data_IF_544335021478
#
_entry.id   IF_544335021478
#
_cell.length_a   1.000
_cell.length_b   1.000
_cell.length_c   1.000
_cell.angle_alpha   90.00
_cell.angle_beta   90.00
_cell.angle_gamma   90.00
#
_symmetry.space_group_name_H-M   'P 1'
#
loop_
_entity.id
_entity.type
_entity.pdbx_description
1 polymer ?
#
# COMPACT_ATOMS: atom_id res chain seq x y z
N UNK A 1 6.65 5.22 -22.42
CA UNK A 1 6.47 5.10 -20.97
C UNK A 1 5.33 4.41 -20.74
N UNK A 2 3.91 4.95 -21.62
CA UNK A 2 2.52 4.54 -21.35
C UNK A 2 2.29 3.33 -21.28
N UNK A 3 2.71 3.03 -22.05
CA UNK A 3 2.52 1.12 -22.15
C UNK A 3 2.18 0.58 -21.12
N UNK A 4 3.01 0.70 -19.87
CA UNK A 4 2.85 -0.16 -18.60
C UNK A 4 1.71 0.42 -17.99
N UNK A 5 0.84 1.22 -17.94
CA UNK A 5 0.16 1.64 -17.50
C UNK A 5 -1.59 1.99 -17.77
N UNK A 6 -1.62 0.47 -17.30
CA UNK A 6 -2.92 -0.04 -18.57
C UNK A 6 -4.27 0.30 -17.59
N UNK A 7 -4.23 0.14 -16.38
CA UNK A 7 -5.30 0.12 -15.73
C UNK A 7 -6.08 1.86 -15.01
N UNK A 8 -7.17 2.27 -15.61
CA UNK A 8 -7.57 3.26 -15.59
C UNK A 8 -8.18 2.98 -13.93
N UNK A 9 -7.94 3.89 -12.92
CA UNK A 9 -8.02 3.83 -11.55
C UNK A 9 -9.31 4.77 -11.33
N UNK A 10 -9.00 6.14 -11.31
CA UNK A 10 -10.77 6.70 -11.17
C UNK A 10 -9.75 8.22 -12.00
N UNK A 11 -10.47 9.59 -12.23
CA UNK A 11 -10.36 10.56 -13.09
C UNK A 11 -10.37 11.73 -11.28
N UNK A 12 -9.36 12.68 -11.50
CA UNK A 12 -9.65 13.72 -11.05
C UNK A 12 -9.85 15.39 -11.20
N UNK A 13 -10.23 15.81 -11.10
CA UNK A 13 -10.12 17.39 -11.43
C UNK A 13 -8.35 18.01 -10.36
N UNK A 14 -7.60 18.09 -11.60
CA UNK A 14 -5.75 18.85 -11.49
C UNK A 14 -6.08 19.59 -12.28
N UNK A 15 -4.91 20.66 -11.85
CA UNK A 15 -4.19 21.93 -12.46
C UNK A 15 -3.18 21.44 -13.80
N UNK A 16 -3.56 21.38 -14.81
CA UNK A 16 -2.98 21.24 -16.28
C UNK A 16 -2.20 22.43 -16.66
N UNK A 17 -0.82 22.38 -16.13
CA UNK A 17 0.36 23.71 -16.57
C UNK A 17 0.67 23.75 -18.31
N UNK A 18 -0.14 22.19 -18.70
CA UNK A 18 -0.10 23.15 -20.57
C UNK A 18 -1.30 23.53 -21.08
N UNK A 19 -2.22 23.26 -20.36
CA UNK A 19 -3.68 24.00 -20.56
C UNK A 19 -3.72 24.97 -19.71
N UNK A 20 -3.27 25.65 -18.81
CA UNK A 20 -3.50 27.08 -17.53
C UNK A 20 -4.71 26.37 -17.36
N UNK A 21 -5.02 25.28 -17.55
CA UNK A 21 -6.34 25.33 -16.23
C UNK A 21 -6.54 24.10 -15.83
N UNK A 22 -7.83 23.95 -14.84
CA UNK A 22 -8.04 22.94 -14.17
C UNK A 22 -9.10 21.59 -15.12
N UNK A 23 -8.44 20.99 -15.23
CA UNK A 23 -8.89 19.71 -16.10
C UNK A 23 -9.27 18.86 -15.80
N UNK A 24 -9.70 17.46 -15.82
CA UNK A 24 -9.88 16.07 -15.48
C UNK A 24 -8.57 15.32 -16.03
N UNK A 25 -7.95 14.89 -15.11
CA UNK A 25 -6.79 13.77 -15.54
C UNK A 25 -7.60 12.08 -15.36
N UNK A 26 -7.20 11.15 -16.42
CA UNK A 26 -7.44 9.92 -15.72
C UNK A 26 -6.14 9.55 -15.02
N UNK A 27 -6.14 9.18 -13.85
CA UNK A 27 -4.94 8.62 -12.97
C UNK A 27 -4.97 7.10 -13.29
N UNK A 28 -3.78 6.98 -13.94
CA UNK A 28 -3.42 5.28 -14.26
C UNK A 28 -2.57 5.00 -13.21
N UNK A 29 -2.55 3.50 -13.55
CA UNK A 29 -1.60 2.13 -12.77
C UNK A 29 -0.84 1.09 -13.27
N UNK A 30 -0.20 0.39 -13.43
CA UNK A 30 0.49 -0.22 -14.10
C UNK A 30 -0.28 -1.53 -13.60
N UNK A 31 -0.77 -1.90 -12.31
CA UNK A 31 -1.90 -2.92 -11.49
C UNK A 31 -3.59 -1.98 -11.10
N UNK A 32 -3.97 -3.46 -11.10
CA UNK A 32 -5.33 -3.08 -10.88
C UNK A 32 -5.16 -2.73 -8.99
N UNK A 33 -6.01 -1.70 -8.91
CA UNK A 33 -5.73 -1.22 -7.06
C UNK A 33 -7.45 -0.87 -7.20
N UNK A 34 -7.81 -1.77 -5.67
CA UNK A 34 -9.14 -0.60 -5.42
C UNK A 34 -8.65 0.30 -4.44
N UNK A 35 -9.91 0.87 -4.71
CA UNK A 35 -9.58 2.41 -3.34
C UNK A 35 -10.34 2.29 -2.19
N UNK A 36 -10.54 0.80 -1.75
CA UNK A 36 -11.15 0.59 -0.58
C UNK A 36 -9.98 -0.29 0.59
N UNK A 37 -9.13 -1.14 -0.40
CA UNK A 37 -7.88 -2.22 0.83
C UNK A 37 -6.79 -0.76 0.86
N UNK A 38 -7.03 -0.39 0.77
CA UNK A 38 -5.49 0.95 0.71
C UNK A 38 -4.80 0.37 -0.01
N UNK A 39 -3.73 1.70 -0.45
CA UNK A 39 -2.98 1.42 -1.41
C UNK A 39 -1.36 1.85 -0.83
N UNK A 40 -0.75 1.01 -1.02
CA UNK A 40 1.11 1.33 -0.61
C UNK A 40 1.27 2.69 -1.36
N UNK A 41 1.69 3.71 -0.02
CA UNK A 41 1.77 5.05 -0.54
C UNK A 41 3.21 5.06 -1.68
N UNK A 42 4.02 4.55 -1.74
CA UNK A 42 4.98 4.44 -2.85
C UNK A 42 4.55 3.71 -3.97
N UNK A 43 3.37 3.23 -4.21
CA UNK A 43 3.24 3.03 -5.87
C UNK A 43 2.91 3.96 -6.49
N UNK A 44 3.60 4.37 -7.44
CA UNK A 44 3.52 4.83 -8.78
C UNK A 44 2.30 5.49 -9.05
N UNK A 45 1.77 6.47 -9.86
CA UNK A 45 0.45 6.53 -11.03
C UNK A 45 1.42 7.55 -11.96
N UNK A 46 0.16 7.35 -13.39
CA UNK A 46 0.34 8.50 -14.34
C UNK A 46 -0.63 9.05 -14.09
N UNK A 47 -0.58 10.38 -14.20
CA UNK A 47 -1.85 11.78 -14.10
C UNK A 47 -1.56 12.14 -15.67
N UNK A 48 -2.73 11.87 -16.47
CA UNK A 48 -2.92 12.19 -17.37
C UNK A 48 -3.98 12.96 -17.88
N UNK A 49 -3.44 14.29 -18.25
CA UNK A 49 -4.80 15.19 -18.80
C UNK A 49 -5.71 14.81 -19.75
N UNK A 50 -6.61 14.91 -19.33
CA UNK A 50 -7.90 13.92 -20.98
C UNK A 50 -7.71 15.16 -22.09
N UNK A 51 -7.80 16.72 -21.91
CA UNK A 51 -7.74 17.70 -22.57
C UNK A 51 -6.43 17.34 -23.85
N UNK A 52 -5.49 17.56 -22.67
CA UNK A 52 -3.56 17.64 -24.04
C UNK A 52 -3.16 16.67 -23.83
N UNK A 53 -3.27 15.54 -23.15
CA UNK A 53 -2.96 14.18 -23.35
C UNK A 53 -1.48 14.31 -22.44
N UNK A 54 -1.24 15.52 -21.91
CA UNK A 54 0.59 15.96 -21.14
C UNK A 54 0.17 14.75 -19.67
N UNK A 55 1.30 14.17 -19.39
CA UNK A 55 1.00 13.56 -17.84
C UNK A 55 2.33 13.56 -17.23
N UNK A 56 1.95 13.48 -15.81
CA UNK A 56 3.30 13.64 -14.80
C UNK A 56 3.10 12.61 -14.54
N UNK A 57 4.04 11.87 -13.35
CA UNK A 57 3.97 11.13 -12.48
C UNK A 57 3.75 11.10 -11.04
N UNK A 58 2.76 10.65 -10.05
CA UNK A 58 2.77 11.22 -8.88
C UNK A 58 2.84 9.44 -8.06
N UNK A 59 2.90 9.87 -6.78
CA UNK A 59 2.25 8.44 -5.63
C UNK A 59 1.32 8.44 -5.20
N UNK A 60 0.95 7.38 -4.61
CA UNK A 60 -0.45 7.00 -3.89
C UNK A 60 -0.35 7.98 -2.43
N UNK A 61 0.53 7.70 -1.84
CA UNK A 61 1.34 8.67 -0.72
C UNK A 61 0.77 10.55 -1.16
N UNK A 62 0.82 10.41 -2.32
CA UNK A 62 0.65 12.30 -2.33
C UNK A 62 -0.59 12.75 -3.07
N UNK A 63 -2.01 11.53 -3.04
CA UNK A 63 -2.80 11.97 -3.12
C UNK A 63 -3.83 11.44 -2.08
N UNK A 64 -4.39 12.05 -1.93
CA UNK A 64 -6.05 11.82 -0.92
C UNK A 64 -7.25 10.81 -1.34
N UNK A 65 -6.92 9.86 -0.47
CA UNK A 65 -7.95 8.54 -1.17
C UNK A 65 -9.23 8.12 -0.63
N UNK A 66 -9.38 8.75 0.67
CA UNK A 66 -10.26 8.75 1.49
C UNK A 66 -10.08 7.82 2.27
N UNK A 67 -9.06 7.45 2.89
CA UNK A 67 -9.11 6.67 3.99
C UNK A 67 -9.07 7.07 5.38
N UNK A 68 -9.16 5.91 6.39
CA UNK A 68 -9.50 6.49 7.90
C UNK A 68 -8.21 6.91 9.19
N UNK A 69 -7.20 6.51 7.71
CA UNK A 69 -5.77 6.35 9.04
C UNK A 69 -5.48 7.65 9.21
N UNK A 70 -5.54 8.69 8.86
CA UNK A 70 -4.89 10.40 9.45
C UNK A 70 -6.19 11.08 9.79
N UNK A 71 -7.30 10.94 10.31
CA UNK A 71 -8.37 12.14 11.30
C UNK A 71 -7.62 13.00 11.94
N UNK A 72 -6.43 12.77 12.66
CA UNK A 72 -5.52 14.04 13.55
C UNK A 72 -4.86 14.80 12.30
N UNK A 73 -5.00 14.88 11.23
CA UNK A 73 -4.18 15.74 10.50
C UNK A 73 -5.37 16.65 9.99
N UNK A 74 -6.62 16.38 10.09
CA UNK A 74 -7.72 17.52 9.67
C UNK A 74 -8.34 18.23 10.29
N UNK A 75 -9.16 19.16 10.33
CA UNK A 75 -10.00 19.75 11.41
C UNK A 75 -11.13 20.39 10.92
N UNK A 76 -12.49 19.86 11.77
CA UNK A 76 -13.58 20.34 11.33
C UNK A 76 -13.56 21.57 11.76
N UNK A 77 -14.75 22.16 10.67
CA UNK A 77 -15.13 23.46 10.65
C UNK A 77 -16.34 23.00 11.57
N UNK A 78 -16.24 24.49 12.68
CA UNK A 78 -17.48 24.64 13.43
C UNK A 78 -18.87 24.56 12.64
N UNK A 79 -18.71 25.59 12.12
CA UNK A 79 -20.20 26.33 11.28
C UNK A 79 -20.11 25.14 10.06
N UNK A 80 -19.74 24.28 9.42
CA UNK A 80 -20.00 23.46 8.20
C UNK A 80 -20.08 21.59 8.84
N UNK A 81 -19.39 21.49 9.77
CA UNK A 81 -19.59 20.51 9.80
C UNK A 81 -20.11 19.72 11.32
N UNK A 82 -20.50 17.99 11.10
CA UNK A 82 -21.07 17.32 12.13
C UNK A 82 -19.84 17.26 13.12
N UNK A 83 -20.36 17.11 14.60
CA UNK A 83 -19.27 17.16 15.14
C UNK A 83 -19.57 16.12 16.19
N UNK A 84 -18.01 15.45 16.41
CA UNK A 84 -18.36 14.10 17.74
C UNK A 84 -17.20 14.36 18.48
N UNK A 85 -17.15 14.29 19.77
CA UNK A 85 -16.37 14.35 20.53
C UNK A 85 -14.75 13.33 20.05
N UNK A 86 -13.61 13.81 20.58
CA UNK A 86 -12.39 13.50 19.89
C UNK A 86 -12.24 13.89 18.24
N UNK A 87 -12.78 14.92 18.22
CA UNK A 87 -13.17 15.57 16.47
C UNK A 87 -12.11 16.91 17.08
N UNK A 88 -11.32 16.99 15.88
CA UNK A 88 -10.56 18.21 16.20
C UNK A 88 -11.54 19.46 15.19
N UNK A 89 -11.36 20.63 16.06
CA UNK A 89 -12.46 21.83 15.20
C UNK A 89 -11.49 23.07 15.28
N UNK A 90 -11.79 23.73 14.17
CA UNK A 90 -11.49 24.75 14.39
C UNK A 90 -12.49 25.66 14.19
N UNK A 91 -12.09 27.06 14.86
CA UNK A 91 -12.93 28.46 14.86
C UNK A 91 -11.85 28.99 14.40
N UNK A 92 -13.04 30.10 13.38
CA UNK A 92 -12.63 31.39 12.59
C UNK A 92 -11.78 32.92 13.87
N UNK A 93 -10.71 32.59 13.36
CA UNK A 93 -10.10 34.04 14.61
C UNK A 93 -9.08 33.12 15.63
N UNK A 94 -9.33 31.65 15.38
CA UNK A 94 -8.63 31.21 16.41
C UNK A 94 -7.11 30.76 15.88
N UNK A 95 -5.66 31.16 16.57
CA UNK A 95 -4.46 30.45 16.13
C UNK A 95 -4.31 28.93 16.20
N UNK A 96 -5.21 28.31 16.45
CA UNK A 96 -5.01 26.46 16.87
C UNK A 96 -6.19 26.05 16.76
N UNK A 97 -6.73 24.66 16.25
CA UNK A 97 -7.37 23.70 16.82
C UNK A 97 -7.55 23.63 17.85
N UNK A 98 -9.10 23.31 18.11
CA UNK A 98 -9.14 22.31 19.81
C UNK A 98 -10.01 21.38 19.33
N UNK A 99 -9.68 19.97 20.65
CA UNK A 99 -10.48 19.00 20.53
C UNK A 99 -11.92 19.07 21.50
N UNK A 100 -12.81 18.49 20.47
CA UNK A 100 -14.32 18.37 21.09
C UNK A 100 -13.84 17.44 22.32
N UNK A 101 -14.36 17.76 23.23
CA UNK A 101 -14.12 16.26 24.91
C UNK A 101 -15.70 16.74 25.18
N UNK A 102 -16.65 17.36 24.73
CA UNK A 102 -18.16 16.84 25.28
C UNK A 102 -18.91 17.31 24.02
N UNK A 103 -19.95 16.64 23.58
CA UNK A 103 -20.95 17.26 22.84
C UNK A 103 -22.49 17.38 23.28
N UNK A 104 -23.09 18.64 23.72
CA UNK A 104 -24.84 18.38 24.24
C UNK A 104 -25.60 18.99 23.59
N UNK A 105 -26.47 18.23 22.95
CA UNK A 105 -27.78 18.70 21.82
C UNK A 105 -28.66 18.71 22.91
N UNK A 106 -29.50 19.97 22.78
CA UNK A 106 -30.97 20.33 23.25
C UNK A 106 -31.85 20.67 21.89
N UNK A 107 -33.14 20.81 22.32
CA UNK A 107 -33.79 21.44 21.12
C UNK A 107 -33.95 22.47 20.30
N UNK A 108 -33.13 23.17 20.67
CA UNK A 108 -32.69 24.44 20.13
C UNK A 108 -31.46 25.21 19.97
N UNK A 109 -30.21 23.89 21.10
CA UNK A 109 -28.83 24.55 20.88
C UNK A 109 -28.12 22.74 20.86
N UNK A 110 -26.98 23.55 20.23
CA UNK A 110 -25.48 22.63 20.30
C UNK A 110 -24.63 23.26 21.39
N UNK A 111 -24.46 23.02 22.29
CA UNK A 111 -23.20 23.38 23.19
C UNK A 111 -21.79 22.42 22.93
N UNK A 112 -20.99 22.76 22.44
CA UNK A 112 -19.77 21.83 22.12
C UNK A 112 -18.46 22.47 23.54
N UNK A 113 -18.03 21.16 23.99
CA UNK A 113 -17.30 21.37 25.26
C UNK A 113 -16.24 21.35 24.39
N UNK A 114 -14.97 22.23 24.64
CA UNK A 114 -13.66 21.96 23.43
C UNK A 114 -12.29 22.18 24.70
N UNK A 115 -11.48 21.62 24.40
CA UNK A 115 -10.29 21.24 24.90
C UNK A 115 -9.14 21.66 23.99
N UNK A 116 -8.44 22.91 24.99
CA UNK A 116 -7.15 23.57 24.22
C UNK A 116 -6.04 23.49 25.45
N UNK A 117 -4.64 22.97 25.13
CA UNK A 117 -3.87 22.69 25.79
C UNK A 117 -4.10 23.24 27.73
N UNK A 118 -4.73 22.39 28.42
CA UNK A 118 -4.89 22.71 30.24
C UNK A 118 -6.11 23.33 30.18
N UNK A 119 -6.98 24.16 29.28
CA UNK A 119 -8.38 24.69 29.30
C UNK A 119 -9.45 24.20 28.90
N UNK A 120 -10.52 24.28 30.00
CA UNK A 120 -11.61 23.25 29.02
C UNK A 120 -12.45 24.70 28.98
N UNK A 121 -13.03 24.58 27.45
CA UNK A 121 -14.01 26.05 27.27
C UNK A 121 -15.76 25.72 26.60
N UNK A 122 -16.56 26.15 26.97
CA UNK A 122 -17.62 25.48 26.28
C UNK A 122 -18.03 27.05 25.46
N UNK A 123 -18.37 26.08 24.08
CA UNK A 123 -19.24 27.14 23.15
C UNK A 123 -20.37 26.57 22.55
N UNK A 124 -21.55 27.34 22.71
CA UNK A 124 -22.63 27.66 22.29
C UNK A 124 -23.28 28.05 20.81
N UNK A 125 -24.07 27.28 20.13
CA UNK A 125 -24.91 27.45 18.97
C UNK A 125 -26.10 27.10 18.52
N UNK A 126 -27.16 27.67 17.91
CA UNK A 126 -28.07 27.12 17.79
C UNK A 126 -27.95 25.74 16.58
N UNK A 127 -28.90 25.45 16.97
CA UNK A 127 -28.66 23.44 16.57
C UNK A 127 -28.85 23.95 14.73
N UNK A 128 -28.09 23.44 14.29
CA UNK A 128 -27.73 23.08 12.42
C UNK A 128 -28.64 22.20 12.02
N UNK A 129 -29.79 22.52 11.28
CA UNK A 129 -30.82 22.09 10.80
C UNK A 129 -30.36 20.93 9.78
N UNK A 130 -28.97 21.81 9.03
CA UNK A 130 -27.92 20.82 7.65
C UNK A 130 -26.67 21.23 8.17
N UNK A 131 -26.61 20.13 7.48
CA UNK A 131 -25.10 19.89 7.26
C UNK A 131 -24.72 19.94 5.88
N UNK A 132 -24.02 20.85 4.93
CA UNK A 132 -23.33 20.76 3.96
C UNK A 132 -21.87 20.24 4.16
N UNK A 133 -22.02 19.04 4.41
CA UNK A 133 -20.37 18.20 4.14
C UNK A 133 -20.00 17.84 3.52
N UNK A 134 -19.17 18.97 2.71
CA UNK A 134 -18.43 18.67 1.76
C UNK A 134 -17.04 18.04 2.23
N UNK A 135 -16.53 17.62 3.30
CA UNK A 135 -15.19 17.07 3.61
C UNK A 135 -15.84 16.80 5.37
N UNK A 136 -16.61 15.02 5.21
CA UNK A 136 -17.11 14.65 6.42
C UNK A 136 -15.43 15.05 7.65
N UNK A 137 -14.23 14.52 7.39
CA UNK A 137 -13.33 14.01 8.22
C UNK A 137 -12.66 15.44 8.11
N UNK A 138 -13.07 16.80 7.99
CA UNK A 138 -12.53 18.05 7.89
C UNK A 138 -11.73 18.92 6.94
N UNK A 139 -11.18 19.43 7.47
CA UNK A 139 -10.21 20.00 6.31
C UNK A 139 -8.66 20.49 6.52
N UNK A 140 -7.84 20.12 5.93
CA UNK A 140 -6.39 21.09 6.09
C UNK A 140 -6.40 22.00 6.08
N UNK A 141 -5.88 22.91 7.43
CA UNK A 141 -5.62 24.68 7.35
C UNK A 141 -4.72 25.38 6.71
N UNK A 142 -4.91 26.01 5.52
CA UNK A 142 -3.51 27.03 4.91
C UNK A 142 -3.80 28.12 5.23
N UNK A 143 -2.78 28.47 5.58
CA UNK A 143 -1.02 28.06 5.02
C UNK A 143 -0.38 27.24 6.02
N UNK A 144 -0.96 27.30 7.31
CA UNK A 144 -0.38 26.46 8.19
C UNK A 144 -0.01 25.22 8.00
N UNK A 145 -0.83 24.39 7.06
CA UNK A 145 -0.31 22.88 6.98
C UNK A 145 -0.26 22.60 5.40
N UNK A 146 0.10 23.87 4.76
CA UNK A 146 0.70 23.43 2.94
C UNK A 146 1.85 22.66 3.04
N UNK A 147 2.63 22.40 3.72
CA UNK A 147 3.94 21.59 3.98
C UNK A 147 3.25 19.76 3.94
N UNK A 148 2.43 19.47 4.23
CA UNK A 148 1.64 18.35 4.41
C UNK A 148 0.64 17.98 3.44
N UNK A 149 -0.06 18.87 2.47
CA UNK A 149 -1.11 18.61 1.87
C UNK A 149 -0.78 17.69 0.30
N UNK A 150 -2.12 16.69 -0.10
CA UNK A 150 -2.17 15.69 -1.00
C UNK A 150 -3.01 16.17 -1.84
N UNK A 151 -2.58 15.99 -2.91
CA UNK A 151 -3.35 15.89 -4.18
C UNK A 151 -4.93 15.49 -4.34
N UNK A 152 -5.99 16.77 -3.94
CA UNK A 152 -7.28 16.46 -3.88
C UNK A 152 -8.05 16.67 -2.26
N UNK A 153 -6.79 17.03 -1.59
CA UNK A 153 -7.05 17.36 0.30
C UNK A 153 -8.66 18.29 -0.40
N UNK A 154 -9.28 18.49 0.71
CA UNK A 154 -10.07 19.25 1.13
C UNK A 154 -9.51 19.95 1.79
N UNK A 155 -9.38 21.27 1.62
CA UNK A 155 -8.88 22.43 2.35
C UNK A 155 -9.85 23.42 3.01
N UNK A 156 -8.84 24.02 4.15
CA UNK A 156 -9.94 25.53 4.54
C UNK A 156 -8.41 26.19 4.57
N UNK A 157 -9.03 27.50 3.65
CA UNK A 157 -8.31 28.87 3.54
C UNK A 157 -8.35 29.87 4.95
N UNK A 158 -7.85 29.96 5.86
CA UNK A 158 -8.05 30.38 7.27
C UNK A 158 -7.88 31.69 7.24
N UNK A 159 -7.26 32.65 6.08
CA UNK A 159 -7.49 34.00 6.06
C UNK A 159 -8.15 34.93 5.18
N UNK A 160 -9.02 33.63 4.01
CA UNK A 160 -9.89 34.28 2.97
C UNK A 160 -11.18 33.55 3.58
N UNK A 161 -11.42 32.49 4.74
CA UNK A 161 -12.80 32.09 4.82
C UNK A 161 -13.32 31.35 4.02
N UNK A 162 -12.44 30.31 3.04
CA UNK A 162 -12.94 29.78 1.67
C UNK A 162 -12.45 28.12 1.58
N UNK A 163 -13.33 27.42 1.64
CA UNK A 163 -13.03 26.20 1.35
C UNK A 163 -12.61 25.78 0.05
N UNK A 164 -12.09 24.58 -0.42
CA UNK A 164 -11.54 24.21 -1.30
C UNK A 164 -10.73 22.96 -1.58
N UNK A 165 -10.53 22.81 -2.29
CA UNK A 165 -9.55 21.27 -2.98
C UNK A 165 -8.24 21.93 -3.57
N UNK A 166 -7.43 20.86 -3.16
CA UNK A 166 -5.98 20.91 -3.40
C UNK A 166 -5.89 20.13 -4.84
N UNK A 167 -5.10 20.98 -6.33
CA UNK A 167 -5.83 20.39 -7.93
C UNK A 167 -4.45 20.24 -8.04
N UNK A 168 -3.11 20.58 -8.02
CA UNK A 168 -1.96 20.48 -8.37
C UNK A 168 -0.79 20.55 -7.36
N UNK A 169 0.38 20.32 -7.60
CA UNK A 169 1.87 20.78 -7.25
C UNK A 169 2.19 21.22 -8.42
N UNK A 170 2.60 22.33 -8.71
CA UNK A 170 4.12 23.12 -10.02
C UNK A 170 5.26 23.27 -9.21
N UNK A 171 6.26 23.14 -10.15
CA UNK A 171 7.14 24.20 -10.22
C UNK A 171 7.11 25.45 -11.11
N UNK A 172 7.48 26.48 -10.57
CA UNK A 172 7.28 27.50 -11.04
C UNK A 172 8.87 28.35 -10.60
N UNK A 173 9.41 28.13 -11.75
CA UNK A 173 11.26 28.83 -11.89
C UNK A 173 11.75 27.51 -11.04
N UNK A 174 12.44 28.02 -9.26
CA UNK A 174 12.77 27.05 -8.59
C UNK A 174 12.56 26.97 -7.66
N UNK A 175 11.26 27.68 -7.27
CA UNK A 175 9.75 27.12 -6.05
C UNK A 175 8.70 26.20 -6.24
N UNK A 176 8.58 25.76 -5.89
CA UNK A 176 7.34 24.76 -5.25
C UNK A 176 6.25 25.38 -4.88
N UNK A 177 4.93 25.22 -5.61
CA UNK A 177 4.21 25.45 -5.12
C UNK A 177 2.28 24.68 -5.56
N UNK A 178 1.36 24.85 -4.21
CA UNK A 178 0.64 24.11 -4.32
C UNK A 178 -0.53 24.84 -4.70
N UNK A 179 -1.25 24.13 -5.59
CA UNK A 179 -2.37 24.62 -6.61
C UNK A 179 -3.59 24.59 -5.71
N UNK A 180 -4.35 25.26 -5.79
CA UNK A 180 -5.79 25.22 -4.99
C UNK A 180 -6.84 25.87 -5.76
N UNK A 181 -8.20 25.17 -5.75
CA UNK A 181 -9.22 25.71 -6.09
C UNK A 181 -10.06 26.13 -5.27
N UNK A 182 -10.48 27.21 -5.21
CA UNK A 182 -11.41 27.79 -3.64
C UNK A 182 -13.07 27.66 -4.37
N UNK A 183 -13.55 27.13 -3.42
CA UNK A 183 -14.62 27.28 -3.42
C UNK A 183 -15.31 29.09 -4.66
N UNK A 184 -15.97 29.04 -5.27
CA UNK A 184 -16.39 29.41 -6.41
C UNK A 184 -15.79 29.90 -7.58
N UNK A 185 -14.78 28.96 -7.75
CA UNK A 185 -13.96 28.82 -8.78
C UNK A 185 -12.47 29.53 -8.56
N UNK A 186 -11.97 30.60 -7.99
CA UNK A 186 -10.91 31.07 -7.67
C UNK A 186 -9.89 29.89 -7.16
N UNK A 187 -8.51 30.28 -8.10
CA UNK A 187 -7.79 29.59 -8.56
C UNK A 187 -6.49 30.17 -7.18
N UNK A 188 -5.86 29.56 -6.10
CA UNK A 188 -4.22 30.30 -5.95
C UNK A 188 -3.66 29.46 -5.92
N UNK A 189 -2.02 29.92 -5.97
CA UNK A 189 -0.72 29.57 -6.21
C UNK A 189 0.15 29.76 -4.59
N UNK A 190 -0.01 28.48 -3.94
CA UNK A 190 0.78 28.74 -2.62
C UNK A 190 2.26 28.54 -2.40
N UNK A 191 3.18 29.28 -2.73
CA UNK A 191 4.60 28.79 -2.45
C UNK A 191 4.43 28.11 -1.16
N UNK A 192 5.21 26.78 -1.29
CA UNK A 192 5.91 26.31 -0.04
C UNK A 192 7.30 26.29 0.47
N UNK A 193 6.84 26.25 2.00
CA UNK A 193 8.19 27.26 2.72
C UNK A 193 9.63 26.88 2.79
N UNK A 194 10.23 27.56 2.51
CA UNK A 194 11.77 26.89 2.12
C UNK A 194 12.44 25.15 2.33
N UNK A 195 11.95 25.12 3.58
CA UNK A 195 12.34 23.64 4.37
C UNK A 195 11.29 22.74 3.91
N UNK A 196 10.64 23.17 3.14
CA UNK A 196 9.44 21.77 2.29
C UNK A 196 10.08 21.94 0.70
N UNK A 197 10.74 22.79 0.30
CA UNK A 197 11.28 23.04 -1.01
C UNK A 197 12.09 21.73 -1.43
N UNK A 198 11.87 21.12 -2.63
CA UNK A 198 12.39 20.11 -2.83
C UNK A 198 13.79 20.40 -3.42
N UNK A 199 15.05 19.42 -3.14
CA UNK A 199 16.79 19.43 -3.85
C UNK A 199 15.97 19.71 -5.56
N UNK A 200 17.55 20.54 -6.26
CA UNK A 200 17.57 19.96 -7.60
C UNK A 200 17.90 18.80 -7.99
N UNK A 201 17.08 18.47 -8.90
CA UNK A 201 17.17 17.15 -9.45
C UNK A 201 18.52 16.51 -10.00
N UNK A 202 19.63 17.35 -10.64
CA UNK A 202 20.98 16.94 -10.49
C UNK A 202 22.40 16.87 -9.58
N UNK A 203 21.66 17.83 -8.39
CA UNK A 203 22.45 17.52 -6.70
C UNK A 203 21.61 16.18 -6.23
N UNK A 204 20.61 15.69 -6.46
CA UNK A 204 19.85 14.98 -6.00
C UNK A 204 20.78 13.45 -6.77
N UNK A 205 20.72 13.49 -8.23
CA UNK A 205 20.88 12.75 -8.65
C UNK A 205 22.58 12.43 -8.51
N UNK A 206 23.32 13.36 -8.59
CA UNK A 206 24.86 13.08 -7.75
C UNK A 206 25.10 12.63 -6.49
N UNK A 207 23.91 12.95 -5.21
CA UNK A 207 24.24 12.40 -4.18
C UNK A 207 23.74 10.34 -4.54
N UNK A 208 22.65 10.36 -4.91
CA UNK A 208 22.20 9.03 -5.42
C UNK A 208 23.39 8.14 -6.20
N UNK A 209 23.69 8.52 -7.04
CA UNK A 209 25.09 8.26 -7.95
C UNK A 209 26.68 7.71 -6.81
N UNK A 210 26.77 8.59 -6.00
CA UNK A 210 27.63 8.30 -5.38
C UNK A 210 27.35 7.62 -4.07
N UNK A 211 26.17 7.40 -3.90
CA UNK A 211 25.71 6.45 -2.84
C UNK A 211 25.45 5.13 -2.84
N UNK A 212 24.77 4.83 -3.71
CA UNK A 212 24.57 3.82 -4.88
C UNK A 212 26.31 2.90 -5.36
N UNK A 213 27.04 3.87 -6.20
CA UNK A 213 28.65 3.31 -6.05
C UNK A 213 29.00 3.19 -5.13
N UNK A 214 29.35 3.53 -3.58
CA UNK A 214 29.80 3.29 -2.62
C UNK A 214 28.60 1.98 -2.30
N UNK A 215 27.96 1.75 -1.86
CA UNK A 215 27.03 0.44 -1.48
C UNK A 215 26.89 -0.57 -2.08
N UNK A 216 26.89 -0.39 -3.34
CA UNK A 216 26.96 -1.78 -4.77
C UNK A 216 28.33 -1.49 -5.42
N UNK A 217 29.65 -1.95 -5.34
CA UNK A 217 30.56 -1.14 -5.99
C UNK A 217 30.88 -2.11 -7.35
N UNK A 218 30.43 -3.78 -7.01
CA UNK A 218 30.56 -3.94 -8.31
C UNK A 218 29.40 -4.06 -9.08
N UNK A 219 28.30 -3.14 -9.03
CA UNK A 219 26.98 -3.27 -10.13
C UNK A 219 26.71 -1.87 -10.49
N UNK A 220 27.88 -0.86 -10.24
CA UNK A 220 27.76 0.61 -10.95
C UNK A 220 27.50 0.93 -12.31
N UNK A 221 27.92 -0.26 -12.79
CA UNK A 221 27.97 0.10 -14.64
C UNK A 221 26.38 -0.25 -14.70
N UNK A 222 25.95 -1.40 -13.69
CA UNK A 222 24.48 -2.44 -14.99
C UNK A 222 23.44 -1.47 -14.15
N UNK A 223 23.43 -0.36 -13.04
CA UNK A 223 22.45 0.63 -12.70
C UNK A 223 23.00 1.76 -14.15
N UNK A 224 21.51 2.60 -14.13
CA UNK A 224 22.09 3.64 -14.77
C UNK A 224 20.43 4.30 -14.10
N UNK A 225 21.20 5.70 -13.42
CA UNK A 225 20.02 6.42 -12.77
C UNK A 225 20.03 7.83 -13.32
N UNK A 226 18.52 8.00 -13.49
CA UNK A 226 18.09 9.57 -13.45
C UNK A 226 17.24 9.75 -12.84
N UNK A 227 17.06 11.71 -12.16
CA UNK A 227 16.44 12.06 -11.41
C UNK A 227 15.64 12.92 -12.04
N UNK A 228 14.09 13.18 -12.23
CA UNK A 228 13.15 14.15 -12.82
C UNK A 228 12.07 14.32 -12.24
N UNK A 229 11.96 15.70 -11.50
CA UNK A 229 10.95 16.50 -10.70
C UNK A 229 10.90 15.18 -9.13
N UNK A 230 12.37 15.55 -8.72
CA UNK A 230 12.76 14.26 -7.48
C UNK A 230 12.01 13.22 -7.37
N UNK A 231 11.78 12.82 -8.42
CA UNK A 231 11.56 11.17 -8.51
C UNK A 231 12.59 10.38 -8.97
N UNK A 232 13.38 9.75 -8.33
CA UNK A 232 14.35 8.78 -8.87
C UNK A 232 14.11 7.53 -9.86
N UNK A 233 14.76 6.90 -11.17
CA UNK A 233 14.32 6.30 -12.02
C UNK A 233 14.89 5.28 -11.77
N UNK A 234 15.11 4.29 -11.76
CA UNK A 234 16.31 3.30 -11.57
C UNK A 234 16.52 1.88 -12.94
N UNK A 235 16.93 2.02 -12.90
CA UNK A 235 17.42 1.55 -14.78
C UNK A 235 18.31 0.68 -14.74
N UNK A 236 18.02 -0.65 -15.48
CA UNK A 236 19.29 -1.75 -15.74
C UNK A 236 18.65 -3.68 -15.39
N UNK A 237 19.76 -4.09 -15.21
CA UNK A 237 19.74 -5.65 -14.74
C UNK A 237 20.59 -5.90 -14.15
N UNK A 238 20.18 -6.69 -13.22
CA UNK A 238 21.05 -7.47 -12.09
C UNK A 238 20.49 -9.03 -12.36
N UNK A 239 21.36 -9.80 -11.55
CA UNK A 239 21.33 -11.47 -11.89
C UNK A 239 20.13 -11.85 -11.02
N UNK A 240 19.70 -11.21 -10.05
CA UNK A 240 18.65 -11.88 -9.13
C UNK A 240 17.57 -11.01 -8.80
N UNK A 241 16.47 -11.13 -7.76
CA UNK A 241 15.98 -10.71 -7.29
C UNK A 241 15.88 -10.25 -6.00
N UNK A 242 16.58 -10.64 -5.15
CA UNK A 242 17.35 -9.85 -4.22
C UNK A 242 18.44 -9.04 -3.82
N UNK A 243 19.44 -8.76 -5.30
CA UNK A 243 19.72 -7.60 -5.41
C UNK A 243 19.25 -6.58 -5.94
N UNK A 244 17.60 -6.63 -6.78
CA UNK A 244 17.22 -5.65 -7.30
C UNK A 244 15.89 -5.02 -6.10
N UNK A 245 15.61 -6.10 -5.26
CA UNK A 245 14.84 -5.56 -4.16
C UNK A 245 15.78 -4.98 -3.48
N UNK A 246 17.22 -5.43 -3.42
CA UNK A 246 17.78 -4.65 -1.82
C UNK A 246 18.25 -2.59 -2.61
N UNK A 247 18.35 -3.03 -3.76
CA UNK A 247 18.75 -2.08 -4.41
C UNK A 247 17.71 -0.97 -4.87
N UNK A 248 16.88 -1.62 -4.92
CA UNK A 248 15.12 -0.35 -4.74
C UNK A 248 15.31 -0.42 -3.48
N UNK A 249 15.09 -1.41 -2.40
CA UNK A 249 14.94 -0.83 -1.00
C UNK A 249 16.03 0.58 -1.06
N UNK A 250 16.90 0.32 -1.02
CA UNK A 250 18.22 1.21 -0.69
C UNK A 250 17.73 2.65 -1.05
N UNK A 251 17.08 2.73 -2.46
CA UNK A 251 16.78 3.65 -3.20
C UNK A 251 15.32 4.82 -2.28
N UNK A 252 14.52 3.96 -2.10
CA UNK A 252 13.79 4.41 -1.50
C UNK A 252 13.58 5.28 -0.14
N UNK A 253 14.94 4.58 0.40
CA UNK A 253 15.41 4.73 1.92
C UNK A 253 15.83 6.62 2.55
N UNK A 254 15.72 7.20 0.74
CA UNK A 254 16.13 8.46 0.73
C UNK A 254 15.01 9.01 0.68
N UNK A 255 14.82 10.23 1.76
CA UNK A 255 13.27 10.50 2.36
C UNK A 255 13.55 12.05 1.13
N UNK A 256 14.51 12.60 0.39
CA UNK A 256 14.91 13.76 -0.70
C UNK A 256 14.01 13.33 -1.83
N UNK A 257 13.70 12.06 -1.96
CA UNK A 257 12.95 11.75 -3.24
C UNK A 257 11.27 12.00 -3.25
N UNK A 258 10.89 12.21 -3.59
CA UNK A 258 8.99 11.75 -4.21
C UNK A 258 8.81 10.23 -3.90
N UNK A 259 9.60 9.31 -4.87
CA UNK A 259 9.47 8.05 -4.84
C UNK A 259 10.61 7.73 -6.02
N UNK A 260 10.17 6.10 -6.21
CA UNK A 260 11.15 5.83 -6.63
C UNK A 260 10.62 4.63 -7.85
N UNK A 261 10.81 4.71 -8.95
CA UNK A 261 10.13 4.22 -10.06
C UNK A 261 11.30 2.63 -10.51
N UNK A 262 10.69 1.74 -10.20
CA UNK A 262 11.65 0.36 -10.84
C UNK A 262 11.40 0.30 -11.95
N UNK A 263 12.49 0.50 -12.87
CA UNK A 263 12.63 0.52 -14.37
C UNK A 263 13.72 -0.98 -13.86
N UNK A 264 14.23 -1.96 -13.36
CA UNK A 264 15.42 -2.80 -13.24
C UNK A 264 14.60 -4.38 -13.66
N UNK A 265 15.36 -4.87 -14.59
CA UNK A 265 15.10 -6.36 -15.19
C UNK A 265 15.97 -6.97 -14.34
N UNK A 266 15.52 -8.24 -13.78
CA UNK A 266 16.58 -9.34 -13.51
C UNK A 266 16.60 -10.48 -14.78
N UNK A 267 17.85 -10.40 -14.98
CA UNK A 267 18.49 -11.31 -16.23
C UNK A 267 19.62 -12.03 -15.77
N UNK A 268 19.41 -13.79 -15.69
CA UNK A 268 19.64 -14.87 -15.39
C UNK A 268 20.84 -14.58 -16.39
N UNK A 269 22.22 -14.98 -16.05
CA UNK A 269 23.18 -14.99 -16.59
C UNK A 269 23.71 -16.22 -17.76
N UNK A 270 23.39 -17.73 -16.76
CA UNK A 270 23.09 -18.61 -16.68
C UNK A 270 22.36 -19.09 -17.84
N UNK A 271 21.96 -20.68 -17.95
CA UNK A 271 20.86 -21.55 -18.35
C UNK A 271 19.85 -21.18 -18.63
N UNK A 272 18.79 -20.99 -19.59
CA UNK A 272 17.22 -20.52 -18.75
C UNK A 272 17.07 -21.62 -18.08
N UNK A 273 16.31 -20.71 -17.00
CA UNK A 273 15.04 -22.22 -15.93
C UNK A 273 14.19 -21.89 -16.60
N UNK A 274 13.41 -23.26 -16.92
CA UNK A 274 12.06 -22.98 -16.71
C UNK A 274 10.90 -22.56 -15.74
N UNK A 275 9.99 -21.91 -16.60
CA UNK A 275 9.16 -21.52 -15.08
C UNK A 275 8.33 -23.07 -14.33
N UNK A 276 8.45 -24.51 -14.69
CA UNK A 276 8.12 -25.63 -14.21
C UNK A 276 9.56 -25.97 -13.00
N UNK A 277 10.66 -25.35 -13.39
CA UNK A 277 11.47 -25.65 -12.46
C UNK A 277 11.15 -24.80 -11.51
N UNK A 278 11.21 -23.39 -11.60
CA UNK A 278 10.99 -22.61 -10.80
C UNK A 278 9.81 -23.11 -9.80
N UNK A 279 8.49 -23.19 -10.52
CA UNK A 279 7.38 -23.74 -9.76
C UNK A 279 8.10 -25.20 -8.46
N UNK A 280 8.57 -26.10 -9.38
CA UNK A 280 9.00 -27.42 -8.24
C UNK A 280 9.55 -26.99 -7.21
N UNK A 281 10.82 -25.51 -7.35
CA UNK A 281 11.57 -25.29 -6.34
C UNK A 281 10.84 -24.49 -5.01
N UNK A 282 9.81 -23.73 -5.50
CA UNK A 282 8.62 -23.09 -5.05
C UNK A 282 8.16 -23.82 -3.87
N UNK A 283 7.63 -25.09 -4.83
CA UNK A 283 6.74 -26.04 -3.80
C UNK A 283 7.76 -27.11 -2.65
N UNK A 284 8.72 -27.06 -2.99
CA UNK A 284 9.99 -27.48 -2.44
C UNK A 284 10.30 -26.54 -1.00
N UNK A 285 10.06 -25.88 -1.18
CA UNK A 285 10.23 -24.50 0.10
C UNK A 285 8.92 -24.46 0.59
N UNK A 286 7.94 -24.66 0.68
CA UNK A 286 6.37 -24.26 1.29
C UNK A 286 6.09 -25.22 1.46
N UNK A 287 6.35 -26.85 1.02
CA UNK A 287 5.95 -27.97 1.89
C UNK A 287 7.07 -28.54 2.61
N UNK A 288 7.81 -27.66 3.60
CA UNK A 288 9.03 -27.60 4.48
C UNK A 288 7.65 -27.66 5.93
N UNK A 289 8.06 -28.72 6.40
CA UNK A 289 6.89 -29.20 7.68
C UNK A 289 7.23 -27.54 9.08
N UNK A 290 8.19 -26.23 8.80
CA UNK A 290 7.94 -25.11 9.58
C UNK A 290 7.30 -23.65 8.59
N UNK A 291 6.72 -24.34 7.34
CA UNK A 291 6.33 -23.17 6.18
C UNK A 291 5.14 -22.54 6.74
N UNK A 292 4.94 -21.66 7.29
CA UNK A 292 3.54 -20.90 7.70
C UNK A 292 2.61 -20.76 6.86
N UNK A 293 2.87 -20.77 5.42
CA UNK A 293 1.97 -20.61 4.67
C UNK A 293 1.20 -21.90 4.42
N UNK A 294 -0.12 -21.91 4.28
CA UNK A 294 -1.06 -22.73 3.77
C UNK A 294 -2.09 -22.84 2.97
N UNK A 295 -2.47 -24.04 2.12
CA UNK A 295 -3.10 -23.70 1.21
C UNK A 295 -3.21 -22.82 -0.16
N UNK A 296 -1.78 -23.08 -0.09
CA UNK A 296 -1.33 -22.20 -1.15
C UNK A 296 -1.36 -22.94 -2.81
N UNK A 297 -1.85 -21.70 -3.04
CA UNK A 297 -1.99 -21.19 -5.09
C UNK A 297 -0.39 -21.06 -5.97
N UNK A 298 0.30 -22.19 -6.73
CA UNK A 298 1.34 -21.73 -6.70
C UNK A 298 1.56 -21.65 -8.89
N UNK A 299 1.50 -20.19 -9.67
CA UNK A 299 1.63 -19.90 -11.10
C UNK A 299 2.81 -19.57 -11.12
N UNK A 300 3.88 -20.24 -12.17
CA UNK A 300 4.90 -19.52 -12.56
C UNK A 300 4.55 -19.43 -14.16
N UNK A 301 5.04 -18.06 -14.82
CA UNK A 301 4.83 -17.63 -15.94
C UNK A 301 6.19 -16.45 -16.62
N UNK A 302 6.95 -16.91 -17.49
CA UNK A 302 7.76 -15.67 -17.77
C UNK A 302 8.43 -15.33 -16.64
N UNK A 303 9.12 -16.48 -15.56
CA UNK A 303 10.17 -16.21 -14.79
C UNK A 303 8.85 -15.32 -13.34
N UNK A 304 8.12 -15.32 -13.89
CA UNK A 304 7.00 -14.39 -12.08
C UNK A 304 6.62 -15.12 -11.72
N UNK A 305 7.13 -15.32 -10.46
CA UNK A 305 6.59 -16.38 -9.18
C UNK A 305 5.11 -15.75 -9.01
N UNK A 306 3.95 -15.81 -8.69
CA UNK A 306 2.59 -15.73 -8.20
C UNK A 306 2.54 -17.18 -7.02
N UNK A 307 2.01 -16.19 -5.71
CA UNK A 307 1.86 -17.47 -4.65
C UNK A 307 0.49 -16.92 -4.09
N UNK A 308 -0.66 -17.39 -4.18
CA UNK A 308 -2.17 -17.03 -3.30
C UNK A 308 -1.95 -18.02 -2.46
N UNK A 309 -1.64 -17.80 -1.00
CA UNK A 309 -2.01 -18.50 0.41
C UNK A 309 -2.38 -17.81 1.34
N UNK A 310 -2.16 -18.57 1.94
CA UNK A 310 -3.19 -18.66 3.74
C UNK A 310 -2.59 -18.28 4.44
N UNK A 311 -2.13 -17.70 6.31
CA UNK A 311 -1.35 -17.25 7.06
C UNK A 311 -2.00 -17.46 8.36
N UNK A 312 -1.33 -17.74 9.50
CA UNK A 312 -1.77 -17.54 10.87
C UNK A 312 -1.65 -16.12 11.37
N UNK A 313 -2.40 -15.25 11.66
CA UNK A 313 -1.73 -14.04 12.71
C UNK A 313 -0.67 -14.17 13.85
N UNK A 314 0.48 -13.84 13.48
CA UNK A 314 1.49 -13.81 14.45
C UNK A 314 2.40 -15.05 13.48
N UNK A 315 2.53 -15.32 12.92
CA UNK A 315 3.31 -15.87 11.79
C UNK A 315 4.84 -15.17 10.85
N UNK A 316 5.80 -15.53 11.16
CA UNK A 316 6.87 -14.92 10.72
C UNK A 316 7.15 -15.06 9.38
N UNK A 317 6.62 -14.48 8.52
CA UNK A 317 6.56 -14.63 6.75
C UNK A 317 8.38 -14.44 6.24
N UNK A 318 9.06 -13.62 6.84
CA UNK A 318 10.16 -13.10 6.00
C UNK A 318 11.08 -14.39 5.65
N UNK A 319 11.20 -15.59 6.53
CA UNK A 319 11.70 -16.35 5.83
C UNK A 319 11.52 -17.15 4.82
N UNK A 320 10.52 -17.53 4.81
CA UNK A 320 9.86 -18.29 3.39
C UNK A 320 9.79 -17.45 2.57
N UNK A 321 9.65 -16.00 2.55
CA UNK A 321 9.75 -15.14 1.72
C UNK A 321 10.55 -14.50 1.13
N UNK A 322 11.82 -14.68 1.73
CA UNK A 322 13.39 -14.48 1.73
C UNK A 322 13.70 -15.96 0.51
N UNK A 323 13.12 -17.16 1.10
CA UNK A 323 13.91 -18.53 0.45
C UNK A 323 12.89 -18.64 -0.92
N UNK A 324 12.08 -18.13 -0.98
CA UNK A 324 11.47 -17.44 -2.24
C UNK A 324 11.79 -16.69 -3.42
N UNK A 325 12.49 -15.76 -2.96
CA UNK A 325 13.02 -14.91 -3.40
C UNK A 325 14.15 -15.33 -4.27
N UNK A 326 15.10 -15.94 -3.70
CA UNK A 326 16.34 -16.85 -4.02
C UNK A 326 15.92 -17.77 -4.96
N UNK A 327 15.27 -18.34 -5.28
CA UNK A 327 14.51 -19.49 -6.19
C UNK A 327 15.52 -18.78 -7.84
N UNK A 328 16.46 -19.98 -8.53
CA UNK A 328 17.19 -19.47 -9.44
C UNK A 328 16.20 -19.55 -10.36
N UNK A 329 16.25 -18.17 -11.36
CA UNK A 329 15.64 -17.98 -12.41
C UNK A 329 14.26 -17.24 -12.62
N UNK A 330 13.89 -17.15 -11.20
CA UNK A 330 12.93 -16.05 -10.40
C UNK A 330 13.17 -14.53 -11.11
N UNK A 331 12.25 -14.00 -11.39
CA UNK A 331 12.49 -12.16 -12.50
C UNK A 331 11.77 -11.13 -11.18
N UNK A 332 10.77 -11.52 -10.90
CA UNK A 332 9.41 -11.34 -10.42
C UNK A 332 8.93 -12.54 -9.06
N UNK A 333 8.43 -12.20 -7.62
CA UNK A 333 7.64 -12.76 -6.86
C UNK A 333 6.80 -11.75 -6.73
N UNK A 334 5.26 -12.52 -6.49
CA UNK A 334 3.62 -12.19 -6.29
C UNK A 334 3.46 -12.64 -5.61
N UNK A 335 3.20 -12.25 -3.83
CA UNK A 335 2.45 -12.55 -2.62
C UNK A 335 0.76 -11.87 -2.36
N UNK A 336 0.10 -13.16 -2.79
CA UNK A 336 -1.05 -12.92 -2.29
C UNK A 336 -1.30 -13.63 -1.11
N UNK A 337 -1.41 -13.10 0.12
CA UNK A 337 -1.58 -13.37 0.57
C UNK A 337 -2.44 -13.08 2.06
N UNK A 338 -3.05 -14.41 2.26
CA UNK A 338 -4.10 -13.90 3.03
C UNK A 338 -4.35 -14.04 4.58
N UNK A 339 -4.42 -13.13 5.90
CA UNK A 339 -4.47 -13.38 7.12
C UNK A 339 -5.90 -14.30 7.29
N UNK A 340 -5.50 -15.32 8.42
CA UNK A 340 -6.64 -15.90 8.97
C UNK A 340 -6.57 -15.84 10.93
N UNK A 341 -7.01 -15.93 11.23
CA UNK A 341 -7.62 -15.57 12.45
C UNK A 341 -6.74 -17.18 13.15
N UNK A 342 -6.46 -17.55 14.14
CA UNK A 342 -5.79 -18.67 14.71
C UNK A 342 -6.67 -19.51 15.05
N UNK A 343 -6.90 -20.89 14.91
CA UNK A 343 -7.79 -22.01 15.40
C UNK A 343 -7.85 -22.10 17.20
N UNK A 344 -8.86 -22.70 17.39
CA UNK A 344 -9.06 -23.23 18.87
C UNK A 344 -8.01 -24.19 19.55
N UNK A 345 -7.63 -24.03 20.61
CA UNK A 345 -6.79 -25.16 21.15
C UNK A 345 -7.09 -26.64 20.94
N UNK A 346 -8.52 -26.69 21.03
CA UNK A 346 -9.10 -27.66 20.79
C UNK A 346 -9.05 -28.17 19.39
N UNK A 347 -8.73 -27.95 18.28
CA UNK A 347 -8.31 -28.04 16.63
C UNK A 347 -7.06 -28.68 16.70
N UNK A 348 -6.01 -27.58 17.68
CA UNK A 348 -4.94 -27.99 17.34
C UNK A 348 -4.53 -29.15 17.74
N UNK A 349 -4.90 -29.40 18.92
CA UNK A 349 -4.99 -30.95 19.73
C UNK A 349 -5.06 -31.73 18.55
N UNK A 350 -6.46 -31.83 17.79
CA UNK A 350 -7.20 -32.77 17.06
C UNK A 350 -6.25 -32.89 15.83
N UNK A 351 -5.63 -31.40 15.21
CA UNK A 351 -4.44 -31.30 14.09
C UNK A 351 -3.08 -32.32 14.65
N UNK A 352 -2.85 -32.17 15.62
CA UNK A 352 -1.59 -32.45 15.72
C UNK A 352 -1.53 -34.19 15.85
N UNK A 353 -2.79 -34.79 16.88
CA UNK A 353 -2.92 -36.14 17.11
C UNK A 353 -3.13 -36.75 15.44
N UNK A 354 -3.71 -36.29 14.35
CA UNK A 354 -3.69 -36.94 13.31
C UNK A 354 -3.21 -36.68 12.47
N UNK A 355 -1.61 -35.59 12.55
CA UNK A 355 -0.83 -35.83 11.95
C UNK A 355 0.27 -36.41 12.57
N UNK A 356 0.58 -36.48 13.45
CA UNK A 356 1.24 -37.58 14.13
C UNK A 356 0.80 -39.11 13.79
N UNK A 357 -0.47 -39.62 13.47
CA UNK A 357 -0.81 -40.52 12.86
C UNK A 357 -0.27 -40.44 11.39
N UNK A 358 -0.77 -40.14 10.41
CA UNK A 358 -0.37 -39.89 9.25
C UNK A 358 1.22 -40.04 9.20
N UNK A 359 1.49 -39.11 9.63
CA UNK A 359 3.33 -39.21 9.52
C UNK A 359 3.81 -40.81 10.55
N UNK A 360 3.18 -41.60 10.65
CA UNK A 360 3.78 -42.84 11.42
C UNK A 360 3.51 -43.82 10.41
N UNK A 361 1.98 -43.67 9.86
CA UNK A 361 1.46 -44.83 8.99
C UNK A 361 2.08 -44.13 7.08
N UNK A 362 2.65 -42.92 7.07
CA UNK A 362 3.01 -42.61 5.67
C UNK A 362 4.38 -41.29 6.07
N UNK A 363 5.49 -42.37 6.21
CA UNK A 363 6.85 -41.64 6.93
C UNK A 363 7.54 -41.20 5.67
N UNK A 364 7.20 -41.99 4.36
CA UNK A 364 8.09 -41.20 3.71
C UNK A 364 6.93 -39.95 2.88
N UNK A 365 5.99 -39.29 3.01
CA UNK A 365 5.57 -37.84 2.96
C UNK A 365 5.78 -36.87 3.71
N UNK A 366 5.59 -35.79 3.09
CA UNK A 366 5.88 -34.65 3.55
C UNK A 366 4.24 -34.04 3.97
N UNK A 367 3.37 -34.15 4.92
CA UNK A 367 2.36 -34.08 5.21
C UNK A 367 2.07 -32.74 6.33
N UNK A 368 1.43 -31.91 6.49
CA UNK A 368 0.62 -31.24 7.55
C UNK A 368 -0.35 -31.56 7.82
N UNK A 369 -0.99 -31.03 9.06
CA UNK A 369 -2.54 -30.83 9.11
C UNK A 369 -2.54 -29.60 9.84
N UNK A 370 -3.52 -28.36 9.10
CA UNK A 370 -3.27 -27.66 9.52
C UNK A 370 -5.25 -27.44 9.68
N UNK A 371 -5.37 -26.41 11.54
CA UNK A 371 -6.88 -26.36 11.84
C UNK A 371 -7.00 -25.01 11.05
N UNK A 372 -8.25 -24.92 10.94
CA UNK A 372 -8.83 -24.03 10.51
C UNK A 372 -10.49 -24.38 10.84
N UNK A 373 -10.96 -22.85 10.72
CA UNK A 373 -12.71 -22.68 11.54
C UNK A 373 -13.43 -23.72 11.64
N UNK A 374 -13.52 -24.17 10.22
CA UNK A 374 -14.53 -25.04 9.82
C UNK A 374 -13.92 -26.89 9.79
N UNK A 375 -12.62 -26.89 9.94
CA UNK A 375 -12.20 -28.23 10.36
C UNK A 375 -10.57 -28.66 10.26
N UNK A 376 -9.95 -29.56 9.79
CA UNK A 376 -8.72 -29.95 9.29
C UNK A 376 -8.50 -29.95 8.19
N UNK A 377 -7.25 -29.17 7.80
CA UNK A 377 -6.59 -29.11 6.14
C UNK A 377 -5.69 -30.03 6.51
N UNK A 378 -5.85 -31.01 5.63
CA UNK A 378 -4.22 -31.83 5.29
C UNK A 378 -3.62 -31.83 3.64
N UNK A 379 -2.68 -30.90 4.26
CA UNK A 379 -1.90 -30.89 3.05
C UNK A 379 -0.28 -31.49 2.54
N UNK A 380 0.22 -31.77 1.88
CA UNK A 380 1.11 -32.24 1.27
C UNK A 380 1.75 -32.70 -0.21
N UNK A 381 2.65 -33.40 -0.45
CA UNK A 381 2.88 -34.47 -1.47
C UNK A 381 2.80 -35.78 -1.43
N UNK A 382 2.40 -36.64 -2.43
CA UNK A 382 2.59 -37.97 -2.28
C UNK A 382 3.02 -38.30 -3.93
N UNK A 383 3.50 -39.37 -4.03
CA UNK A 383 4.18 -40.15 -5.53
C UNK A 383 3.48 -40.42 -6.48
N UNK A 384 2.09 -40.62 -6.19
CA UNK A 384 1.60 -40.75 -7.43
C UNK A 384 -0.15 -40.59 -6.86
N UNK A 385 -1.25 -41.22 -7.66
CA UNK A 385 -2.74 -40.60 -7.43
C UNK A 385 -3.28 -41.71 -6.69
N UNK A 386 -2.33 -43.17 -6.44
CA UNK A 386 -3.32 -44.07 -5.71
C UNK A 386 -2.83 -44.05 -4.13
N UNK A 387 -1.52 -43.38 -3.54
CA UNK A 387 -1.60 -42.89 -2.23
C UNK A 387 -2.49 -41.68 -1.78
N UNK A 388 -2.10 -40.57 -3.09
CA UNK A 388 -3.11 -39.40 -2.92
C UNK A 388 -4.92 -40.20 -2.24
N UNK A 389 -4.98 -41.28 -3.03
CA UNK A 389 -6.96 -41.47 -2.63
C UNK A 389 -6.71 -42.41 -1.42
N UNK A 390 -5.52 -43.48 -1.19
CA UNK A 390 -5.35 -44.23 0.12
C UNK A 390 -5.26 -42.84 1.76
N UNK A 391 -4.62 -41.85 1.40
CA UNK A 391 -4.54 -41.38 2.71
C UNK A 391 -5.76 -40.13 2.50
N UNK A 392 -6.52 -39.80 1.15
CA UNK A 392 -7.75 -38.85 1.37
C UNK A 392 -9.10 -39.99 1.83
N UNK A 393 -8.97 -41.21 1.49
CA UNK A 393 -9.48 -41.93 2.68
C UNK A 393 -9.28 -42.27 4.04
N UNK A 394 -8.05 -42.31 4.22
CA UNK A 394 -7.69 -42.95 5.51
C UNK A 394 -8.13 -41.58 6.60
N UNK A 395 -7.58 -40.73 6.04
CA UNK A 395 -7.70 -39.04 6.93
C UNK A 395 -9.46 -39.14 6.69
N UNK A 396 -10.57 -38.97 6.28
CA UNK A 396 -11.98 -39.34 6.14
C UNK A 396 -12.36 -39.98 7.32
N UNK A 397 -11.79 -41.28 7.67
CA UNK A 397 -12.54 -42.39 7.84
C UNK A 397 -12.00 -42.50 9.81
N UNK A 398 -11.36 -41.32 9.80
CA UNK A 398 -10.70 -41.21 11.83
C UNK A 398 -11.26 -40.16 12.04
N UNK A 399 -11.79 -39.16 11.69
CA UNK A 399 -12.74 -38.05 12.12
C UNK A 399 -14.18 -38.01 11.98
N UNK A 400 -14.66 -38.67 12.84
CA UNK A 400 -16.17 -39.53 12.52
C UNK A 400 -17.20 -37.65 12.53
N UNK A 401 -16.70 -36.43 12.84
CA UNK A 401 -17.05 -35.85 13.26
C UNK A 401 -16.68 -34.30 13.03
N UNK A 402 -15.73 -34.52 11.99
CA UNK A 402 -14.68 -32.86 11.68
C UNK A 402 -14.80 -33.29 9.93
N UNK A 403 -14.65 -31.57 9.28
CA UNK A 403 -14.84 -31.77 8.26
C UNK A 403 -13.14 -31.64 7.58
N UNK A 404 -12.86 -32.78 6.45
CA UNK A 404 -11.25 -32.85 6.54
C UNK A 404 -11.35 -32.53 5.12
N UNK A 405 -10.74 -31.43 4.61
CA UNK A 405 -10.29 -31.01 3.58
C UNK A 405 -8.84 -31.31 3.28
N UNK A 406 -8.39 -31.99 2.06
CA UNK A 406 -7.42 -32.65 1.06
C UNK A 406 -6.49 -31.78 0.00
N UNK A 407 -5.64 -31.54 -0.19
CA UNK A 407 -5.03 -31.35 -0.81
C UNK A 407 -3.44 -31.62 -0.67
N UNK A 408 -3.59 -32.59 -1.58
CA UNK A 408 -2.10 -33.44 -1.65
C UNK A 408 -1.85 -33.24 -3.31
N UNK A 409 -0.67 -32.56 -3.39
CA UNK A 409 0.30 -32.94 -4.80
C UNK A 409 0.21 -34.34 -5.37
N UNK A 410 0.45 -34.72 -6.11
CA UNK A 410 1.45 -35.56 -6.63
C UNK A 410 2.52 -35.08 -7.42
N UNK A 411 3.93 -35.61 -6.73
CA UNK A 411 5.40 -35.45 -7.59
C UNK A 411 5.21 -36.34 -8.38
N UNK A 412 5.68 -35.38 -9.74
CA UNK A 412 5.98 -35.98 -10.53
C UNK A 412 7.64 -36.88 -10.75
#
# INVERSE_FOLDING_TARGET
MLRYWIHQLWEMPLFCAKCGAITAHAILAREAFSKRFGISKDVPFVCRCNACGTFFVAFAGEMYLGGNESKDEYAKLLSQNRLLPGDWVYIDGRPRPSQISGLFVTKQEETVMLKSVGVQEKFSRPLLSRYNEQAPQGFKLLPAQIGSVLLGDPVYHVLRKATGFVVGRILDKSSEKVVVRLEGGKVLFITLPEKKQALPDDVLLKRLTAEMSRKFPGLSSEFRLNVVRNIAYVYGSVADLPTKENALAFVKSFSDFRGVVDMLSVKYAGTPISDADICRDAFRILEKEKSPLFYYDLHAENGELTLNAYYFAGSDLDGVTKELQNIAGIRRLKLELEKVEESPAALWRKANALEKLLKTQFIKFCLRVIPLSEGLLVEGHVKNHLQKKTLEFFANRITNKIKIVTRLRVSD
#
